data_IF_528512281303
#
_entry.id   IF_528512281303
#
_cell.length_a   1.000
_cell.length_b   1.000
_cell.length_c   1.000
_cell.angle_alpha   90.00
_cell.angle_beta   90.00
_cell.angle_gamma   90.00
#
_symmetry.space_group_name_H-M   'P 1'
#
loop_
_entity.id
_entity.type
_entity.pdbx_description
1 polymer ?
#
# COMPACT_ATOMS: atom_id res chain seq x y z
N UNK A 1 -29.05 12.43 -58.82
CA UNK A 1 -28.06 12.16 -57.74
C UNK A 1 -28.49 13.23 -56.71
N UNK A 2 -27.98 12.39 -55.34
CA UNK A 2 -27.00 11.61 -54.78
C UNK A 2 -27.99 10.87 -53.97
N UNK A 3 -27.46 10.17 -53.87
CA UNK A 3 -26.42 8.54 -53.14
C UNK A 3 -27.10 8.68 -51.79
N UNK A 4 -27.25 7.22 -51.39
CA UNK A 4 -27.11 6.45 -50.30
C UNK A 4 -27.77 6.96 -48.91
N UNK A 5 -28.98 6.54 -48.51
CA UNK A 5 -29.61 5.87 -47.13
C UNK A 5 -30.09 4.69 -47.33
N UNK A 6 -29.49 3.92 -47.08
CA UNK A 6 -29.93 2.32 -47.01
C UNK A 6 -28.41 1.39 -46.34
N UNK A 7 -28.68 1.23 -45.50
CA UNK A 7 -27.59 -0.11 -44.85
C UNK A 7 -28.11 -0.30 -43.36
N UNK A 8 -28.82 0.45 -42.81
CA UNK A 8 -28.79 0.01 -41.28
C UNK A 8 -29.78 -0.79 -40.65
N UNK A 9 -30.95 -0.64 -41.11
CA UNK A 9 -32.30 -1.50 -41.26
C UNK A 9 -31.96 -2.77 -41.32
N UNK A 10 -31.16 -3.90 -42.12
CA UNK A 10 -30.88 -4.78 -42.27
C UNK A 10 -30.04 -5.67 -41.60
N UNK A 11 -29.16 -5.25 -40.95
CA UNK A 11 -28.55 -5.49 -40.38
C UNK A 11 -28.92 -5.96 -38.84
N UNK A 12 -29.85 -5.44 -38.26
CA UNK A 12 -30.47 -5.35 -36.60
C UNK A 12 -32.10 -6.56 -37.02
N UNK A 13 -32.53 -6.66 -38.50
CA UNK A 13 -33.04 -8.32 -38.25
C UNK A 13 -32.67 -9.08 -38.50
N UNK A 14 -31.33 -9.15 -39.37
CA UNK A 14 -30.46 -10.85 -38.93
C UNK A 14 -30.20 -10.88 -37.17
N UNK A 15 -30.36 -9.93 -36.60
CA UNK A 15 -29.24 -10.89 -35.10
C UNK A 15 -30.77 -11.01 -34.05
N UNK A 16 -31.72 -10.40 -34.46
CA UNK A 16 -32.76 -10.80 -33.92
C UNK A 16 -33.28 -12.10 -34.14
N UNK A 17 -33.16 -12.23 -35.12
CA UNK A 17 -33.94 -13.82 -35.89
C UNK A 17 -32.88 -15.27 -35.72
N UNK A 18 -31.73 -14.79 -34.38
CA UNK A 18 -30.79 -16.40 -34.27
C UNK A 18 -30.38 -16.51 -32.68
N UNK A 19 -31.49 -15.67 -31.87
CA UNK A 19 -32.60 -15.79 -30.33
C UNK A 19 -33.72 -16.34 -30.41
N UNK A 20 -34.12 -17.01 -30.92
CA UNK A 20 -35.62 -17.35 -31.46
C UNK A 20 -35.62 -18.55 -31.70
N UNK A 21 -34.79 -19.41 -32.02
CA UNK A 21 -34.52 -20.71 -32.63
C UNK A 21 -34.35 -22.27 -31.60
N UNK A 22 -33.84 -21.74 -30.34
CA UNK A 22 -32.78 -22.68 -29.48
C UNK A 22 -33.74 -22.78 -28.10
N UNK A 23 -34.84 -22.11 -28.05
CA UNK A 23 -35.73 -22.91 -26.99
C UNK A 23 -36.89 -23.80 -27.21
N UNK A 24 -36.23 -24.83 -27.28
CA UNK A 24 -36.86 -26.10 -27.51
C UNK A 24 -35.84 -27.36 -27.81
N UNK A 25 -35.37 -27.93 -26.33
CA UNK A 25 -35.25 -29.06 -25.61
C UNK A 25 -34.58 -29.32 -24.23
N UNK A 26 -35.66 -28.87 -23.55
CA UNK A 26 -35.45 -29.51 -22.02
C UNK A 26 -35.37 -30.71 -22.17
N UNK A 27 -34.44 -31.55 -22.13
CA UNK A 27 -34.55 -33.07 -21.65
C UNK A 27 -33.90 -33.18 -19.68
N UNK A 28 -35.05 -33.10 -18.90
CA UNK A 28 -34.38 -33.38 -18.04
C UNK A 28 -34.34 -34.99 -17.72
N UNK A 29 -32.79 -34.89 -17.21
CA UNK A 29 -32.38 -36.01 -16.66
C UNK A 29 -32.49 -36.30 -15.48
N UNK A 30 -33.84 -36.90 -14.88
CA UNK A 30 -33.66 -37.15 -13.54
C UNK A 30 -32.78 -37.69 -12.75
N UNK A 31 -31.82 -37.73 -11.67
CA UNK A 31 -31.15 -38.59 -11.07
C UNK A 31 -31.83 -39.74 -9.92
N UNK A 32 -32.09 -41.02 -10.46
CA UNK A 32 -32.79 -41.90 -10.11
C UNK A 32 -31.73 -42.64 -9.35
N UNK A 33 -32.51 -42.39 -7.75
CA UNK A 33 -31.27 -43.45 -6.65
C UNK A 33 -31.83 -44.80 -6.92
N UNK A 34 -30.96 -45.37 -7.59
CA UNK A 34 -31.34 -46.90 -7.68
C UNK A 34 -30.55 -47.71 -6.45
N UNK A 35 -30.24 -47.82 -5.17
CA UNK A 35 -29.52 -48.82 -4.45
C UNK A 35 -28.56 -50.01 -5.69
N UNK A 36 -27.45 -49.73 -5.37
CA UNK A 36 -26.42 -50.88 -5.72
C UNK A 36 -26.73 -52.15 -5.37
N UNK A 37 -27.34 -53.05 -5.72
CA UNK A 37 -27.58 -54.22 -5.10
C UNK A 37 -26.03 -54.89 -5.02
N UNK A 38 -25.80 -55.78 -4.27
CA UNK A 38 -24.62 -56.19 -3.71
C UNK A 38 -24.29 -57.65 -4.62
N UNK A 39 -23.60 -57.24 -5.65
CA UNK A 39 -22.61 -58.43 -6.21
C UNK A 39 -22.10 -59.01 -5.75
N UNK A 40 -21.92 -60.21 -5.03
CA UNK A 40 -21.38 -61.39 -4.52
C UNK A 40 -19.94 -61.08 -5.27
N UNK A 41 -18.84 -61.00 -5.00
CA UNK A 41 -17.12 -61.00 -4.65
C UNK A 41 -17.29 -63.16 -4.54
N UNK A 42 -16.11 -63.59 -5.69
CA UNK A 42 -15.89 -65.39 -5.33
C UNK A 42 -14.98 -64.92 -4.06
N UNK A 43 -15.25 -65.98 -3.02
CA UNK A 43 -13.79 -66.04 -1.82
C UNK A 43 -13.29 -66.64 -2.36
N UNK A 44 -11.90 -65.56 -2.11
CA UNK A 44 -10.45 -65.95 -2.60
C UNK A 44 -10.21 -66.82 -0.93
N UNK A 45 -9.96 -68.53 -1.17
CA UNK A 45 -9.65 -68.98 0.08
C UNK A 45 -8.04 -68.32 0.00
N UNK A 46 -7.60 -67.70 0.97
CA UNK A 46 -5.69 -67.88 0.94
C UNK A 46 -5.17 -68.87 1.65
N UNK A 47 -4.50 -69.64 0.86
CA UNK A 47 -3.63 -70.83 1.33
C UNK A 47 -2.48 -70.39 2.66
N UNK A 48 -2.67 -71.32 3.79
CA UNK A 48 -1.99 -71.11 5.05
C UNK A 48 -0.25 -71.48 4.69
N UNK A 49 0.04 -71.32 3.44
CA UNK A 49 1.45 -70.34 3.19
C UNK A 49 1.57 -69.07 2.58
N UNK A 50 0.46 -68.56 2.31
CA UNK A 50 0.30 -67.06 1.91
C UNK A 50 0.19 -66.61 3.36
N UNK A 51 -0.51 -67.07 4.17
CA UNK A 51 -0.96 -66.41 5.82
C UNK A 51 0.51 -66.48 6.23
N UNK A 52 1.21 -67.15 6.45
CA UNK A 52 2.66 -67.44 7.43
C UNK A 52 3.72 -66.75 6.48
N UNK A 53 3.60 -66.38 5.41
CA UNK A 53 4.86 -65.76 4.45
C UNK A 53 4.42 -64.18 4.96
N UNK A 54 2.72 -63.23 4.80
CA UNK A 54 2.80 -62.59 5.19
C UNK A 54 2.30 -61.94 7.11
N UNK A 55 2.81 -63.01 7.67
CA UNK A 55 3.30 -63.04 8.94
C UNK A 55 4.43 -62.86 9.44
N UNK A 56 5.28 -63.55 8.49
CA UNK A 56 7.27 -63.11 8.61
C UNK A 56 7.17 -62.22 7.56
N UNK A 57 6.59 -61.26 6.96
CA UNK A 57 6.83 -59.80 6.47
C UNK A 57 6.35 -58.87 6.93
N UNK A 58 5.13 -59.05 7.94
CA UNK A 58 4.91 -57.96 8.93
C UNK A 58 5.65 -58.11 10.69
N UNK A 59 6.04 -59.03 10.42
CA UNK A 59 7.31 -59.40 11.96
C UNK A 59 8.60 -58.30 11.06
N UNK A 60 8.99 -58.06 10.29
CA UNK A 60 10.49 -57.89 9.60
C UNK A 60 10.42 -56.11 9.34
N UNK A 61 9.66 -55.55 9.60
CA UNK A 61 9.29 -54.21 9.53
C UNK A 61 8.70 -53.37 10.02
N UNK A 62 8.80 -53.19 11.55
CA UNK A 62 9.05 -52.30 12.23
C UNK A 62 10.12 -51.44 11.95
N UNK A 63 9.82 -50.23 11.69
CA UNK A 63 10.81 -48.89 11.62
C UNK A 63 10.47 -48.72 12.98
N UNK A 64 11.90 -48.83 13.42
CA UNK A 64 12.53 -47.93 14.51
C UNK A 64 12.37 -46.68 13.97
N UNK A 65 10.61 -46.19 13.42
CA UNK A 65 10.87 -44.50 13.84
C UNK A 65 11.29 -43.82 15.09
N UNK A 66 12.22 -43.56 15.93
CA UNK A 66 12.49 -42.54 17.04
C UNK A 66 12.00 -41.52 16.11
N UNK A 67 10.58 -41.43 15.88
CA UNK A 67 10.24 -39.92 16.12
C UNK A 67 10.69 -39.29 17.02
N UNK A 68 11.74 -38.47 16.61
CA UNK A 68 12.75 -37.20 17.49
C UNK A 68 11.38 -36.23 17.42
N UNK A 69 10.86 -36.20 18.58
CA UNK A 69 9.60 -35.22 18.88
C UNK A 69 10.54 -33.72 19.15
N UNK A 70 10.62 -33.17 17.62
CA UNK A 70 11.19 -31.67 17.67
C UNK A 70 10.41 -31.03 18.02
N UNK A 71 10.82 -30.99 19.28
CA UNK A 71 9.91 -29.85 20.08
C UNK A 71 10.58 -28.46 19.52
N UNK A 72 9.53 -28.44 18.53
CA UNK A 72 9.18 -26.80 18.01
C UNK A 72 9.42 -25.81 19.21
N UNK A 73 10.16 -25.29 19.64
CA UNK A 73 10.48 -24.00 20.28
C UNK A 73 9.81 -22.86 19.83
N UNK A 74 8.31 -23.02 19.89
CA UNK A 74 7.49 -21.86 19.34
C UNK A 74 8.62 -20.40 19.94
N UNK A 75 9.87 -20.15 19.83
CA UNK A 75 10.19 -18.73 20.03
C UNK A 75 9.17 -17.73 20.25
N UNK A 76 8.77 -17.08 20.91
CA UNK A 76 7.80 -16.26 20.99
C UNK A 76 8.83 -15.29 20.89
N UNK A 77 8.50 -14.27 20.37
CA UNK A 77 9.39 -12.81 19.99
C UNK A 77 8.81 -12.01 21.72
N UNK A 78 9.79 -11.75 22.32
CA UNK A 78 9.19 -10.68 23.98
C UNK A 78 8.87 -9.78 23.07
N UNK A 79 8.18 -8.89 22.85
CA UNK A 79 7.95 -7.26 22.98
C UNK A 79 8.18 -6.80 24.52
N UNK A 80 8.62 -5.87 24.91
CA UNK A 80 8.74 -4.43 25.82
C UNK A 80 8.15 -3.62 25.61
N UNK A 81 7.78 -2.91 24.42
CA UNK A 81 7.65 -1.76 24.20
C UNK A 81 5.89 -1.66 24.14
N UNK A 82 5.28 -0.70 24.82
CA UNK A 82 3.99 -0.76 24.96
C UNK A 82 3.57 -0.43 23.38
N UNK A 83 2.67 -0.93 22.68
CA UNK A 83 1.77 -0.63 21.85
C UNK A 83 0.59 0.43 22.15
N UNK A 84 0.57 0.88 23.40
CA UNK A 84 -0.35 1.91 23.65
C UNK A 84 0.52 2.91 24.55
N UNK A 85 0.05 4.36 24.49
CA UNK A 85 0.75 5.73 24.56
C UNK A 85 -0.44 6.61 25.08
N UNK A 86 -0.56 7.12 26.39
CA UNK A 86 -1.20 8.26 26.82
C UNK A 86 -0.26 9.84 26.32
N UNK A 87 -1.28 10.57 25.87
CA UNK A 87 -0.85 11.56 25.52
C UNK A 87 -0.13 12.03 24.17
N UNK A 88 -0.65 11.21 23.49
CA UNK A 88 -0.33 10.99 21.96
C UNK A 88 -0.18 12.15 20.85
N UNK A 89 -0.91 13.10 21.16
CA UNK A 89 -1.14 14.81 20.91
C UNK A 89 0.02 15.50 21.66
N UNK A 90 0.33 15.09 22.64
CA UNK A 90 0.85 16.43 23.83
C UNK A 90 2.06 17.07 23.33
N UNK A 91 1.52 17.99 22.85
CA UNK A 91 3.14 19.03 22.20
C UNK A 91 3.46 19.19 21.28
N UNK A 92 2.18 18.65 20.45
CA UNK A 92 1.61 19.44 19.07
C UNK A 92 1.38 20.60 18.56
N UNK A 93 2.15 20.71 17.43
CA UNK A 93 1.69 22.07 16.91
C UNK A 93 0.87 21.93 15.64
N UNK A 94 -0.44 22.62 16.20
CA UNK A 94 -1.46 22.53 15.28
C UNK A 94 -2.30 23.67 14.73
N UNK A 95 -2.20 24.75 14.75
CA UNK A 95 -2.60 25.69 14.55
C UNK A 95 -2.60 26.70 13.35
N UNK A 96 -1.64 25.48 12.48
CA UNK A 96 -1.91 25.49 10.63
C UNK A 96 -2.12 24.11 10.21
N UNK A 97 -2.16 23.33 10.62
CA UNK A 97 -3.35 22.22 10.00
C UNK A 97 -4.39 22.07 9.94
N UNK A 98 -5.24 21.00 8.80
CA UNK A 98 -6.23 21.18 8.69
C UNK A 98 -7.35 20.88 9.39
N UNK A 99 -8.01 21.22 10.04
CA UNK A 99 -9.04 20.57 11.38
C UNK A 99 -9.62 19.29 11.07
N UNK A 100 -10.33 19.28 9.85
CA UNK A 100 -11.00 17.84 9.60
C UNK A 100 -9.78 16.65 9.26
N UNK A 101 -8.44 17.09 8.78
CA UNK A 101 -7.54 15.99 8.08
C UNK A 101 -7.33 15.15 9.78
N UNK A 102 -6.74 16.77 10.71
CA UNK A 102 -6.32 16.56 12.24
C UNK A 102 -7.18 15.23 12.73
N UNK A 103 -8.25 15.65 12.67
CA UNK A 103 -9.67 15.18 13.89
C UNK A 103 -9.47 13.98 13.03
N UNK A 104 -9.39 13.57 12.03
CA UNK A 104 -10.04 11.99 11.30
C UNK A 104 -8.61 11.22 11.93
N UNK A 105 -7.25 12.16 11.75
CA UNK A 105 -6.28 11.16 11.62
C UNK A 105 -6.03 10.22 13.38
N UNK A 106 -6.53 11.53 14.55
CA UNK A 106 -6.63 11.24 15.97
C UNK A 106 -7.13 10.45 16.04
N UNK A 107 -8.83 10.31 15.85
CA UNK A 107 -9.67 9.27 15.65
C UNK A 107 -9.24 7.91 15.43
N UNK A 108 -8.64 7.86 14.29
CA UNK A 108 -8.17 6.70 13.66
C UNK A 108 -7.36 6.14 14.28
N UNK A 109 -6.21 6.74 14.89
CA UNK A 109 -4.92 6.53 15.66
C UNK A 109 -5.58 6.21 17.12
N UNK A 110 -6.13 6.76 17.68
CA UNK A 110 -6.55 6.31 18.95
C UNK A 110 -5.68 6.60 19.94
N UNK A 111 -5.57 5.34 20.95
CA UNK A 111 -4.73 5.36 21.87
C UNK A 111 -3.45 4.46 21.52
N UNK A 112 -2.74 4.30 20.51
CA UNK A 112 -2.02 3.44 19.68
C UNK A 112 -0.70 4.42 19.85
N UNK A 113 0.44 3.65 20.18
CA UNK A 113 1.75 4.38 20.09
C UNK A 113 2.28 4.39 19.15
N UNK A 114 2.20 5.57 18.06
CA UNK A 114 2.36 5.68 16.92
C UNK A 114 1.93 7.44 16.40
N UNK A 115 2.31 6.99 15.12
CA UNK A 115 1.83 8.17 14.02
C UNK A 115 1.22 8.52 13.25
N UNK A 116 0.60 9.25 12.83
CA UNK A 116 -0.24 9.56 11.27
C UNK A 116 0.30 10.65 10.85
N UNK A 117 0.64 11.05 9.50
CA UNK A 117 0.99 11.93 8.75
C UNK A 117 0.33 12.06 7.28
N UNK A 118 -0.74 13.41 7.24
CA UNK A 118 -1.11 13.62 6.04
C UNK A 118 -0.70 14.26 5.44
N UNK A 119 -0.45 14.11 4.01
CA UNK A 119 0.14 15.23 2.83
C UNK A 119 -0.31 15.45 1.64
N UNK A 120 -0.71 16.93 1.71
CA UNK A 120 -1.02 17.28 -0.12
C UNK A 120 -0.03 16.74 -1.06
N UNK A 121 0.18 15.78 -1.83
CA UNK A 121 0.99 15.66 -2.60
C UNK A 121 1.57 16.54 -3.68
N UNK A 122 0.42 17.49 -3.91
CA UNK A 122 0.59 18.14 -5.35
C UNK A 122 1.80 19.91 -4.74
N UNK A 123 1.44 19.67 -3.35
CA UNK A 123 2.52 21.11 -2.92
C UNK A 123 3.60 20.54 -1.37
N UNK A 124 3.29 19.39 -1.11
CA UNK A 124 4.02 18.72 -0.06
C UNK A 124 4.21 19.72 1.39
N UNK A 125 2.67 20.50 1.87
CA UNK A 125 2.20 20.59 2.62
C UNK A 125 1.42 19.20 3.26
N UNK A 126 1.93 19.57 5.02
CA UNK A 126 1.29 18.66 5.58
C UNK A 126 0.15 19.22 6.37
N UNK A 127 -1.06 18.57 6.12
CA UNK A 127 -2.43 18.62 6.16
C UNK A 127 -2.65 18.47 7.92
N UNK A 128 -1.96 17.08 8.59
CA UNK A 128 -1.77 16.91 9.39
C UNK A 128 -0.71 15.80 9.83
N UNK A 129 -0.23 16.57 11.08
CA UNK A 129 0.93 15.66 11.51
C UNK A 129 0.52 15.11 13.62
N UNK A 130 0.04 14.11 13.45
CA UNK A 130 -0.52 13.80 15.11
C UNK A 130 0.97 12.66 15.52
N UNK A 131 1.20 13.02 16.53
CA UNK A 131 2.20 12.67 17.44
C UNK A 131 3.22 12.98 16.38
N UNK A 132 3.77 14.15 16.83
CA UNK A 132 4.83 14.85 15.93
C UNK A 132 5.87 14.40 16.45
N UNK A 133 6.81 14.49 17.78
CA UNK A 133 7.76 13.91 18.65
C UNK A 133 8.29 12.37 17.85
N UNK A 134 6.90 11.25 17.52
CA UNK A 134 6.95 10.00 16.64
C UNK A 134 7.49 10.42 15.18
N UNK A 135 6.57 11.03 14.83
CA UNK A 135 6.84 11.49 13.26
C UNK A 135 8.30 12.30 12.80
N UNK A 136 9.00 13.22 13.75
CA UNK A 136 9.85 13.67 13.80
C UNK A 136 10.83 13.25 14.25
N UNK A 137 10.85 12.17 14.81
CA UNK A 137 12.35 11.10 15.58
C UNK A 137 13.18 10.34 14.24
N UNK A 138 14.34 9.96 14.80
CA UNK A 138 14.98 9.44 13.93
C UNK A 138 14.83 8.22 13.22
N UNK A 139 13.71 7.99 12.81
CA UNK A 139 12.66 6.84 12.52
C UNK A 139 12.66 5.51 12.94
N UNK A 140 12.29 4.65 12.00
CA UNK A 140 12.77 3.14 11.93
C UNK A 140 13.18 2.55 11.06
N UNK A 141 13.56 1.09 10.79
CA UNK A 141 13.77 0.08 9.76
C UNK A 141 12.60 0.23 8.69
N UNK A 142 12.28 0.64 7.49
CA UNK A 142 11.33 0.78 7.00
C UNK A 142 10.48 -0.84 6.71
N UNK A 143 11.37 -1.63 7.24
CA UNK A 143 10.40 -3.04 6.78
C UNK A 143 10.44 -3.34 5.39
N UNK A 144 9.33 -3.59 4.83
CA UNK A 144 8.75 -4.01 3.61
C UNK A 144 8.20 -2.87 2.86
N UNK A 145 8.21 -1.16 3.31
CA UNK A 145 8.09 -0.52 2.72
C UNK A 145 9.23 0.06 1.43
N UNK A 146 10.49 0.06 1.75
CA UNK A 146 11.37 0.17 1.29
C UNK A 146 11.30 -0.55 -0.60
N UNK A 147 10.61 -1.43 -0.06
CA UNK A 147 10.12 -1.87 -1.58
C UNK A 147 9.95 -1.34 -3.28
N UNK A 148 9.09 0.10 -2.80
CA UNK A 148 8.31 1.09 -3.41
C UNK A 148 9.80 1.43 -4.44
N UNK A 149 11.26 2.02 -3.38
CA UNK A 149 12.23 2.84 -3.49
C UNK A 149 12.65 1.44 -4.33
N UNK A 150 13.04 0.35 -4.47
CA UNK A 150 13.52 -0.75 -5.28
C UNK A 150 12.64 -1.21 -5.90
N UNK A 151 11.27 -1.48 -6.21
CA UNK A 151 10.95 -1.26 -7.62
C UNK A 151 10.76 0.12 -8.15
N UNK A 152 10.70 1.04 -8.20
CA UNK A 152 10.98 2.41 -8.72
C UNK A 152 12.61 2.30 -9.62
N UNK A 153 13.24 1.62 -8.76
CA UNK A 153 14.66 1.74 -9.24
C UNK A 153 15.09 0.78 -10.72
N UNK A 154 14.29 -0.59 -10.14
CA UNK A 154 14.27 -1.64 -11.35
C UNK A 154 13.14 -1.35 -12.17
N UNK A 155 12.41 -0.64 -12.22
CA UNK A 155 11.41 0.21 -13.23
C UNK A 155 12.15 1.21 -13.90
N UNK A 156 12.47 1.98 -13.52
CA UNK A 156 13.44 3.12 -14.21
C UNK A 156 14.98 2.68 -14.74
N UNK A 157 15.46 1.89 -14.18
CA UNK A 157 16.86 0.91 -15.09
C UNK A 157 16.17 0.08 -16.08
N UNK A 158 14.88 -0.19 -16.36
CA UNK A 158 14.19 -1.36 -17.67
C UNK A 158 14.57 -2.47 -16.96
N UNK A 159 14.93 -3.06 -15.87
CA UNK A 159 15.21 -4.22 -15.21
C UNK A 159 14.48 -4.72 -15.36
N UNK A 160 13.22 -4.52 -15.23
CA UNK A 160 11.80 -5.31 -14.78
C UNK A 160 10.79 -4.23 -15.67
N UNK A 161 9.77 -5.45 -15.91
CA UNK A 161 8.07 -4.19 -15.94
C UNK A 161 7.02 -5.22 -15.65
N UNK A 162 5.97 -5.14 -15.18
CA UNK A 162 4.90 -5.89 -15.31
C UNK A 162 4.80 -7.39 -15.72
N UNK A 163 5.18 -7.66 -16.80
CA UNK A 163 5.26 -8.91 -17.19
C UNK A 163 6.25 -9.46 -16.83
N UNK A 164 7.85 -8.64 -16.38
CA UNK A 164 8.64 -9.75 -16.46
C UNK A 164 8.63 -10.65 -15.13
N UNK A 165 8.69 -11.88 -15.03
CA UNK A 165 8.53 -12.95 -13.99
C UNK A 165 10.34 -12.87 -13.25
N UNK A 166 10.30 -12.74 -12.43
CA UNK A 166 11.75 -12.95 -11.44
C UNK A 166 11.82 -14.60 -10.75
N UNK A 167 12.54 -15.41 -11.46
CA UNK A 167 12.50 -16.68 -10.97
C UNK A 167 12.68 -16.72 -9.73
N UNK A 168 12.04 -17.32 -8.54
CA UNK A 168 12.16 -17.52 -7.14
C UNK A 168 12.57 -18.95 -6.38
N UNK A 169 12.80 -19.70 -7.52
CA UNK A 169 12.78 -21.27 -7.00
C UNK A 169 12.81 -22.37 -8.40
N UNK A 170 13.05 -23.58 -8.03
CA UNK A 170 13.00 -23.73 -9.46
C UNK A 170 11.36 -24.07 -10.35
N UNK A 171 10.82 -24.06 -9.33
CA UNK A 171 9.48 -23.97 -10.14
C UNK A 171 8.38 -22.58 -9.82
N UNK A 172 8.89 -21.80 -8.95
CA UNK A 172 8.26 -20.67 -8.53
C UNK A 172 8.97 -19.60 -9.11
N UNK A 173 7.71 -18.39 -10.26
CA UNK A 173 8.21 -16.99 -11.21
C UNK A 173 6.97 -16.46 -10.03
N UNK A 174 7.76 -14.77 -10.29
CA UNK A 174 6.69 -13.94 -9.80
C UNK A 174 6.48 -12.46 -10.53
N UNK A 175 5.99 -12.04 -10.93
CA UNK A 175 5.71 -10.80 -11.61
C UNK A 175 5.98 -9.51 -10.51
N UNK A 176 6.04 -8.39 -10.61
CA UNK A 176 5.94 -7.02 -9.50
C UNK A 176 4.90 -6.43 -8.98
N UNK A 177 3.69 -7.01 -9.95
CA UNK A 177 2.49 -6.84 -9.22
C UNK A 177 1.96 -7.45 -7.66
N UNK A 178 2.12 -9.08 -8.38
CA UNK A 178 2.03 -10.01 -7.11
C UNK A 178 2.87 -9.59 -6.18
N UNK A 179 4.45 -9.33 -6.25
CA UNK A 179 5.21 -9.42 -5.40
C UNK A 179 5.18 -8.18 -4.49
N UNK A 180 4.49 -6.92 -5.13
CA UNK A 180 4.18 -5.64 -4.21
C UNK A 180 2.76 -5.99 -3.59
N UNK A 181 1.89 -6.55 -4.02
CA UNK A 181 0.82 -7.04 -3.07
C UNK A 181 1.06 -7.79 -2.23
N UNK A 182 1.96 -9.18 -2.16
CA UNK A 182 1.88 -9.84 -1.27
C UNK A 182 2.94 -9.48 -0.59
N UNK A 183 3.52 -8.51 -1.01
CA UNK A 183 5.15 -8.10 0.11
C UNK A 183 6.22 -9.61 -0.27
N UNK A 184 6.24 -9.66 -1.29
CA UNK A 184 6.98 -11.27 -1.52
C UNK A 184 8.68 -10.89 -1.68
N UNK A 185 9.63 -11.26 -0.17
CA UNK A 185 10.89 -10.91 0.23
C UNK A 185 11.65 -11.41 -0.65
N UNK A 186 11.63 -12.65 -1.14
CA UNK A 186 12.69 -12.86 -2.38
C UNK A 186 12.80 -12.16 -3.73
N UNK A 187 11.29 -12.06 -4.09
CA UNK A 187 11.32 -11.24 -5.05
C UNK A 187 12.25 -9.84 -5.41
N UNK A 188 12.15 -9.28 -4.20
CA UNK A 188 12.87 -7.75 -4.02
C UNK A 188 14.45 -8.16 -3.64
N UNK A 189 14.74 -9.34 -3.08
CA UNK A 189 16.11 -9.64 -3.22
C UNK A 189 16.52 -9.90 -3.67
N UNK A 190 16.20 -10.68 -5.32
CA UNK A 190 16.73 -10.67 -6.62
C UNK A 190 16.60 -9.81 -7.14
N UNK A 191 15.96 -8.54 -7.26
CA UNK A 191 15.98 -7.59 -7.68
C UNK A 191 16.67 -6.58 -7.38
N UNK A 192 17.33 -6.41 -6.15
CA UNK A 192 17.89 -5.80 -5.37
C UNK A 192 19.68 -6.35 -5.78
N UNK A 193 19.77 -7.75 -5.63
CA UNK A 193 21.11 -8.16 -6.13
C UNK A 193 21.45 -8.19 -7.60
N UNK A 194 20.11 -8.00 -8.46
CA UNK A 194 20.92 -7.48 -10.19
C UNK A 194 20.92 -6.50 -10.00
N UNK A 195 20.51 -4.88 -9.60
CA UNK A 195 20.89 -3.85 -9.83
C UNK A 195 22.13 -3.32 -9.05
N UNK A 196 22.47 -4.09 -7.64
CA UNK A 196 23.46 -3.94 -7.20
C UNK A 196 23.51 -2.76 -6.26
N UNK A 197 24.42 -2.49 -5.33
CA UNK A 197 23.95 -1.17 -4.25
C UNK A 197 23.95 -0.47 -4.33
N UNK A 198 25.22 0.25 -6.05
CA UNK A 198 25.32 1.46 -6.12
C UNK A 198 24.23 2.18 -6.92
N UNK A 199 23.60 1.49 -7.66
CA UNK A 199 21.96 1.74 -8.28
C UNK A 199 20.73 2.26 -6.80
N UNK A 200 20.94 0.97 -6.23
CA UNK A 200 19.95 0.86 -5.38
C UNK A 200 20.11 2.42 -4.54
N UNK A 201 21.22 2.66 -3.93
CA UNK A 201 21.44 3.55 -2.88
C UNK A 201 21.25 5.27 -3.92
N UNK A 202 21.77 5.39 -5.05
CA UNK A 202 21.62 6.58 -6.14
C UNK A 202 20.19 6.48 -5.89
N UNK A 203 19.36 5.84 -6.59
CA UNK A 203 17.68 6.00 -6.61
C UNK A 203 17.33 5.89 -5.44
N UNK A 204 17.63 5.76 -4.07
CA UNK A 204 17.54 5.83 -2.18
C UNK A 204 17.31 7.04 -2.46
N UNK A 205 18.86 7.87 -2.46
CA UNK A 205 19.16 9.53 -2.66
C UNK A 205 18.04 10.15 -3.21
N UNK A 206 17.74 9.63 -4.19
CA UNK A 206 17.26 10.17 -5.50
C UNK A 206 15.93 10.50 -5.16
N UNK A 207 15.06 9.66 -4.22
CA UNK A 207 13.83 9.56 -3.29
C UNK A 207 13.69 9.90 -2.46
N UNK A 208 14.67 10.83 -2.05
CA UNK A 208 14.89 11.56 -0.69
C UNK A 208 15.11 10.79 0.47
N UNK A 209 15.68 9.38 0.49
CA UNK A 209 16.30 8.95 1.70
C UNK A 209 17.31 9.13 2.27
N UNK A 210 17.64 9.50 3.76
CA UNK A 210 18.86 9.98 3.65
C UNK A 210 19.29 11.46 3.96
N UNK A 211 18.18 12.06 3.27
CA UNK A 211 17.61 13.18 3.36
C UNK A 211 16.89 13.89 4.28
N UNK A 212 16.62 15.66 4.79
CA UNK A 212 15.47 15.73 5.96
C UNK A 212 14.13 16.09 4.31
N UNK A 213 13.32 15.58 4.79
CA UNK A 213 11.95 15.65 4.19
C UNK A 213 11.60 17.23 4.10
N UNK A 214 11.69 17.56 5.33
CA UNK A 214 11.05 18.88 5.51
C UNK A 214 11.73 20.09 4.97
N UNK A 215 11.35 21.55 5.63
CA UNK A 215 11.50 22.70 4.72
C UNK A 215 11.83 23.09 5.81
N UNK A 216 12.64 23.79 6.69
CA UNK A 216 12.62 24.19 8.02
C UNK A 216 11.55 23.82 9.30
N UNK A 217 11.65 22.21 9.48
CA UNK A 217 10.85 21.52 10.14
C UNK A 217 11.46 21.05 11.24
N UNK A 218 11.21 22.20 12.78
CA UNK A 218 11.96 21.77 14.01
C UNK A 218 11.99 20.63 14.63
N UNK A 219 13.13 19.84 14.71
CA UNK A 219 13.16 18.61 15.70
C UNK A 219 13.19 17.85 14.46
N UNK A 220 13.01 17.56 13.23
CA UNK A 220 12.84 16.95 11.78
C UNK A 220 14.32 15.75 12.32
N UNK A 221 14.83 15.17 12.43
CA UNK A 221 15.74 14.23 12.20
C UNK A 221 15.73 13.34 10.65
N UNK A 222 17.35 13.11 10.63
CA UNK A 222 17.58 12.95 9.03
C UNK A 222 16.97 11.38 8.77
N UNK A 223 17.00 10.14 9.64
CA UNK A 223 16.85 8.71 9.67
C UNK A 223 18.24 8.77 8.84
N UNK A 224 18.79 6.95 8.63
CA UNK A 224 19.81 6.90 8.52
C UNK A 224 20.02 5.42 6.88
N UNK A 225 20.47 6.11 6.20
CA UNK A 225 20.94 5.53 5.20
C UNK A 225 22.48 5.16 4.92
N UNK A 226 22.84 3.38 4.79
CA UNK A 226 24.38 3.23 4.85
C UNK A 226 25.09 3.58 3.09
N UNK A 227 26.36 4.53 3.60
CA UNK A 227 27.13 4.86 2.52
C UNK A 227 27.57 3.07 1.86
N UNK A 228 27.17 2.21 2.30
CA UNK A 228 28.37 1.12 1.53
C UNK A 228 27.02 0.15 1.89
N UNK A 229 27.22 -0.85 1.41
CA UNK A 229 26.57 -2.17 1.21
C UNK A 229 26.76 -3.04 2.78
N UNK A 230 25.37 -3.79 3.25
CA UNK A 230 25.57 -3.83 4.75
C UNK A 230 26.47 -5.22 4.83
N UNK A 231 26.81 -5.85 5.34
CA UNK A 231 28.00 -7.47 5.63
C UNK A 231 26.57 -8.20 5.14
N UNK A 232 27.20 -9.10 4.15
CA UNK A 232 26.31 -10.30 3.21
C UNK A 232 25.83 -11.50 4.56
N UNK A 233 26.74 -11.13 6.24
CA UNK A 233 25.82 -12.05 7.00
C UNK A 233 24.52 -11.38 7.59
N UNK A 234 24.25 -10.33 7.15
CA UNK A 234 23.02 -9.53 7.56
C UNK A 234 22.35 -9.66 5.91
N UNK A 235 22.66 -10.13 5.42
CA UNK A 235 21.87 -10.43 3.83
C UNK A 235 22.56 -9.61 2.37
N UNK A 236 23.05 -8.76 2.67
CA UNK A 236 23.88 -7.27 1.71
C UNK A 236 22.85 -6.72 0.81
N UNK A 237 22.55 -6.21 0.03
CA UNK A 237 21.47 -5.39 -0.76
C UNK A 237 20.35 -5.89 -0.91
N UNK A 238 20.30 -7.86 -0.89
CA UNK A 238 19.27 -8.22 -0.68
C UNK A 238 18.30 -7.84 -0.22
N UNK A 239 18.71 -7.61 1.59
CA UNK A 239 17.83 -7.30 2.50
C UNK A 239 17.70 -6.10 3.35
N UNK A 240 18.59 -5.26 2.16
CA UNK A 240 18.21 -3.60 2.00
C UNK A 240 17.14 -3.74 1.32
N UNK A 241 16.83 -4.14 0.10
CA UNK A 241 15.76 -3.82 -1.22
C UNK A 241 14.87 -4.31 -0.72
N UNK A 242 14.85 -5.54 0.67
CA UNK A 242 13.48 -6.42 0.53
C UNK A 242 12.56 -6.10 2.28
N UNK A 243 13.75 -5.88 3.28
CA UNK A 243 13.61 -5.81 4.02
C UNK A 243 14.04 -3.99 4.95
N UNK A 244 14.46 -3.51 4.17
CA UNK A 244 15.31 -2.12 4.34
C UNK A 244 16.25 -2.59 5.91
N UNK A 245 17.01 -3.91 5.80
CA UNK A 245 18.27 -3.85 7.24
C UNK A 245 18.90 -2.49 6.90
N UNK A 246 19.41 -2.43 8.28
CA UNK A 246 20.77 -1.38 8.24
C UNK A 246 20.20 0.07 8.03
N UNK A 247 18.91 0.24 7.55
CA UNK A 247 18.39 1.58 7.28
C UNK A 247 17.11 2.01 8.14
N UNK A 248 17.76 3.39 8.44
CA UNK A 248 16.06 3.72 9.45
C UNK A 248 15.67 5.22 8.72
N UNK A 249 14.13 4.48 8.51
CA UNK A 249 13.07 6.17 7.24
C UNK A 249 12.57 6.42 8.26
N UNK A 250 12.31 7.98 8.00
CA UNK A 250 11.43 8.73 8.87
C UNK A 250 9.85 8.60 8.52
N UNK A 251 8.54 8.79 9.20
CA UNK A 251 7.47 8.80 8.32
C UNK A 251 7.46 10.05 7.43
N UNK A 252 8.32 10.88 7.79
CA UNK A 252 8.38 12.34 6.89
C UNK A 252 8.78 11.66 5.41
N UNK A 253 9.85 11.17 5.48
CA UNK A 253 10.58 10.55 4.14
C UNK A 253 10.18 9.45 3.57
N UNK A 254 9.25 8.87 4.28
CA UNK A 254 8.09 8.08 3.50
C UNK A 254 7.39 8.74 2.93
N UNK A 255 6.32 9.59 3.66
CA UNK A 255 5.15 10.34 2.88
C UNK A 255 5.85 11.02 2.10
N UNK A 256 6.91 11.57 1.51
CA UNK A 256 7.48 12.70 0.60
C UNK A 256 7.95 11.69 -0.36
N UNK A 257 8.25 10.58 -0.38
CA UNK A 257 8.27 9.49 -1.88
C UNK A 257 7.25 9.09 -2.30
N UNK A 258 6.06 8.57 -1.08
CA UNK A 258 4.90 8.37 -1.78
C UNK A 258 4.13 9.19 -2.19
N UNK A 259 3.74 10.48 -1.74
CA UNK A 259 3.86 12.05 -2.26
C UNK A 259 4.15 12.08 -3.49
N UNK A 260 5.56 11.98 -4.02
CA UNK A 260 6.02 12.32 -5.38
C UNK A 260 5.31 11.58 -6.10
N UNK A 261 4.72 10.18 -6.00
CA UNK A 261 4.38 8.97 -6.54
C UNK A 261 3.16 9.30 -6.91
N UNK A 262 2.43 9.43 -6.12
CA UNK A 262 1.16 10.29 -6.11
C UNK A 262 1.01 11.54 -6.95
N UNK A 263 1.97 12.33 -7.25
CA UNK A 263 1.54 13.80 -7.90
C UNK A 263 2.64 13.70 -9.39
N UNK A 264 2.76 12.37 -9.51
CA UNK A 264 3.98 11.85 -11.17
C UNK A 264 4.92 12.42 -11.01
N UNK A 265 5.59 12.58 -9.92
CA UNK A 265 7.17 12.54 -9.88
C UNK A 265 8.04 13.86 -9.86
N UNK A 266 7.12 14.74 -9.10
CA UNK A 266 7.36 16.37 -8.11
C UNK A 266 7.67 15.70 -6.77
N UNK A 267 9.18 15.72 -6.17
CA UNK A 267 9.00 15.58 -4.95
C UNK A 267 9.24 17.28 -4.69
N UNK A 268 8.44 17.15 -3.37
CA UNK A 268 8.59 18.52 -2.35
C UNK A 268 9.06 18.39 -1.38
N UNK A 269 9.94 19.64 -0.75
CA UNK A 269 10.02 19.68 0.97
C UNK A 269 8.41 20.16 1.29
N UNK A 270 8.53 19.00 2.21
CA UNK A 270 7.78 19.03 3.08
C UNK A 270 7.24 20.40 3.78
N UNK A 271 6.20 20.70 4.06
CA UNK A 271 6.39 21.87 5.08
C UNK A 271 4.72 22.25 6.02
N UNK A 272 5.37 22.13 6.79
CA UNK A 272 4.69 22.07 8.33
C UNK A 272 4.49 23.68 8.94
N UNK A 273 3.39 24.60 8.51
CA UNK A 273 3.21 25.94 8.45
C UNK A 273 2.72 25.66 10.03
N UNK A 274 2.89 26.92 11.00
CA UNK A 274 2.44 26.32 12.73
C UNK A 274 1.71 27.51 12.91
N UNK A 275 1.06 28.33 11.84
CA UNK A 275 0.45 29.38 12.45
C UNK A 275 -0.79 29.70 10.93
N UNK A 276 -1.63 30.08 11.10
CA UNK A 276 -3.04 30.59 10.08
C UNK A 276 -1.90 31.99 9.64
N UNK A 277 -1.32 32.38 9.52
CA UNK A 277 -0.97 33.13 8.74
C UNK A 277 0.41 32.56 7.73
N UNK A 278 1.25 31.63 8.23
CA UNK A 278 1.95 30.91 7.66
C UNK A 278 1.60 29.83 6.44
N UNK A 279 0.19 29.55 6.79
CA UNK A 279 -0.87 28.95 5.86
C UNK A 279 -1.10 29.46 4.43
N UNK A 280 -1.38 30.97 5.08
CA UNK A 280 -1.79 32.11 3.87
C UNK A 280 -0.49 32.42 3.08
N UNK A 281 0.46 32.56 3.73
CA UNK A 281 1.68 32.77 2.94
C UNK A 281 2.35 31.49 2.42
N UNK A 282 2.13 29.99 2.64
CA UNK A 282 2.90 29.23 2.11
C UNK A 282 2.74 28.95 0.58
N UNK A 283 3.81 28.88 0.18
CA UNK A 283 4.12 28.67 -1.44
C UNK A 283 4.81 27.67 -1.03
N UNK A 284 4.68 26.03 -2.29
CA UNK A 284 5.06 25.21 -2.31
C UNK A 284 6.26 25.21 -2.89
N UNK A 285 7.40 24.34 -2.24
CA UNK A 285 8.94 24.28 -2.25
C UNK A 285 9.39 23.09 -3.11
N UNK A 286 9.88 23.03 -4.38
CA UNK A 286 9.75 21.70 -4.99
C UNK A 286 11.64 21.83 -4.91
N UNK A 287 11.66 20.56 -4.29
CA UNK A 287 12.57 19.92 -4.18
C UNK A 287 13.73 18.99 -5.37
N UNK A 288 13.34 18.26 -6.05
CA UNK A 288 13.51 18.10 -7.32
C UNK A 288 12.24 17.22 -8.41
N UNK A 289 12.25 16.83 -9.35
CA UNK A 289 12.00 16.15 -10.40
C UNK A 289 12.29 14.36 -10.41
N UNK A 290 11.38 13.92 -10.68
CA UNK A 290 11.99 12.92 -10.42
C UNK A 290 11.31 11.70 -12.13
N UNK A 291 12.10 10.97 -12.82
CA UNK A 291 11.76 10.53 -13.97
C UNK A 291 11.05 9.51 -13.48
N UNK A 292 10.10 9.17 -13.16
CA UNK A 292 9.44 7.90 -12.90
C UNK A 292 8.07 7.60 -13.25
N UNK A 293 7.49 8.84 -14.29
CA UNK A 293 5.95 9.12 -15.00
C UNK A 293 5.72 7.53 -15.83
N UNK A 294 6.83 6.97 -16.23
CA UNK A 294 6.50 5.90 -17.00
C UNK A 294 6.54 4.63 -16.07
N UNK A 295 7.25 4.70 -14.51
CA UNK A 295 7.32 3.70 -13.61
C UNK A 295 5.77 3.81 -13.20
N UNK A 296 5.07 4.69 -12.76
CA UNK A 296 3.95 4.85 -11.80
C UNK A 296 3.03 3.71 -12.29
N UNK A 297 2.51 4.03 -13.25
CA UNK A 297 1.13 2.71 -13.98
C UNK A 297 1.41 1.27 -13.06
N UNK A 298 3.08 0.67 -13.37
CA UNK A 298 3.14 -0.29 -13.29
C UNK A 298 3.29 -0.39 -11.64
N UNK A 299 4.07 0.29 -11.41
CA UNK A 299 3.84 0.40 -9.18
C UNK A 299 2.57 0.76 -8.54
N UNK A 300 1.29 1.42 -9.57
CA UNK A 300 0.01 1.64 -9.07
C UNK A 300 -0.54 0.25 -8.81
N UNK A 301 -0.68 -0.59 -9.97
CA UNK A 301 -1.06 -2.45 -9.86
C UNK A 301 -1.05 -3.26 -8.44
N UNK A 302 0.54 -3.49 -8.85
CA UNK A 302 0.97 -3.48 -7.37
C UNK A 302 0.40 -3.03 -5.62
N UNK A 303 0.72 -1.66 -5.77
CA UNK A 303 0.12 -1.05 -4.66
C UNK A 303 -1.45 -0.78 -4.44
N UNK A 304 -2.36 -1.33 -5.85
CA UNK A 304 -3.46 -1.29 -5.13
C UNK A 304 -3.54 -2.65 -5.35
N UNK A 305 -3.21 -3.71 -5.88
CA UNK A 305 -3.19 -5.30 -5.32
C UNK A 305 -2.87 -5.69 -3.77
N UNK A 306 -2.31 -4.65 -3.00
CA UNK A 306 -2.04 -4.71 -1.56
C UNK A 306 -3.36 -4.29 -0.96
N UNK A 307 -3.81 -3.53 -1.76
CA UNK A 307 -5.27 -3.21 -0.78
C UNK A 307 -6.32 -3.72 -1.25
N UNK A 308 -6.60 -4.92 -2.56
CA UNK A 308 -7.58 -5.01 -3.00
C UNK A 308 -7.26 -6.75 -2.73
N UNK A 309 -6.48 -7.17 -2.28
CA UNK A 309 -6.35 -8.75 -2.12
C UNK A 309 -4.96 -9.04 -1.34
N UNK A 310 -4.28 -8.23 -1.34
CA UNK A 310 -2.97 -8.38 -0.45
C UNK A 310 -2.86 -8.39 0.96
N UNK A 311 -1.61 -7.76 1.20
CA UNK A 311 -1.60 -7.11 2.87
C UNK A 311 -1.74 -6.21 3.34
N UNK A 312 -2.49 -5.25 2.95
CA UNK A 312 -3.25 -3.97 3.46
C UNK A 312 -4.84 -4.22 3.08
N UNK A 313 -5.07 -5.49 2.57
CA UNK A 313 -6.65 -5.57 2.71
C UNK A 313 -7.95 -5.25 4.06
N UNK A 314 -6.59 -5.01 5.03
CA UNK A 314 -7.64 -4.87 6.59
C UNK A 314 -7.95 -2.86 6.20
N UNK A 315 -7.61 -2.37 5.25
CA UNK A 315 -8.19 -1.09 5.34
C UNK A 315 -9.76 -0.79 4.53
N UNK A 316 -9.58 -1.80 3.84
CA UNK A 316 -11.03 -2.44 3.16
C UNK A 316 -12.16 -2.81 4.62
N UNK A 317 -11.43 -2.90 5.52
CA UNK A 317 -12.52 -3.06 6.57
C UNK A 317 -13.81 -1.97 7.00
N UNK A 318 -13.00 -0.70 6.84
CA UNK A 318 -13.46 0.56 7.18
C UNK A 318 -13.77 1.39 6.07
N UNK A 319 -13.05 1.23 4.43
CA UNK A 319 -13.48 1.75 3.52
C UNK A 319 -13.25 1.50 1.47
N UNK A 320 -14.10 1.63 1.09
CA UNK A 320 -14.44 0.76 -0.02
C UNK A 320 -14.46 1.85 -0.84
N UNK A 321 -15.02 2.90 -0.93
CA UNK A 321 -15.92 4.12 -1.79
C UNK A 321 -14.55 4.52 -2.78
N UNK A 322 -13.66 4.68 -2.50
CA UNK A 322 -12.38 5.04 -3.31
C UNK A 322 -11.30 4.23 -3.55
N UNK A 323 -10.40 4.20 -4.85
CA UNK A 323 -9.63 3.21 -5.16
C UNK A 323 -8.29 4.06 -3.90
N UNK A 324 -7.99 2.69 -2.89
CA UNK A 324 -6.97 3.20 -1.89
C UNK A 324 -5.72 2.64 -3.18
N UNK A 325 -4.14 2.89 -3.06
CA UNK A 325 -3.34 2.69 -3.29
C UNK A 325 -1.92 2.66 -2.33
N UNK A 326 -1.61 1.37 -1.71
CA UNK A 326 -0.43 1.32 -0.39
C UNK A 326 0.36 0.45 -0.47
N UNK A 327 1.19 0.71 0.23
CA UNK A 327 2.29 -0.23 0.87
C UNK A 327 2.39 -0.63 2.07
N UNK A 328 2.32 -1.30 2.90
CA UNK A 328 2.73 -2.14 4.56
C UNK A 328 3.81 -2.61 4.34
N UNK A 329 4.95 -2.02 5.86
CA UNK A 329 5.49 -2.42 5.85
C UNK A 329 5.20 -3.48 7.56
N UNK A 330 6.33 -4.30 7.80
CA UNK A 330 6.70 -4.81 9.28
C UNK A 330 7.68 -5.69 9.99
N UNK A 331 8.23 -5.64 10.65
CA UNK A 331 9.14 -6.25 11.03
C UNK A 331 9.34 -5.86 12.39
N UNK A 332 10.36 -6.25 13.43
CA UNK A 332 10.39 -6.37 14.69
C UNK A 332 12.36 -5.86 15.06
N UNK A 333 12.39 -5.37 15.43
CA UNK A 333 13.75 -4.74 15.93
C UNK A 333 13.99 -4.59 17.72
N UNK A 334 15.05 -5.44 17.89
CA UNK A 334 15.02 -5.15 19.75
C UNK A 334 14.35 -5.31 20.67
N UNK A 335 12.92 -5.84 20.94
CA UNK A 335 12.00 -6.40 21.09
C UNK A 335 10.79 -5.34 21.37
N UNK A 336 10.93 -4.24 20.04
CA UNK A 336 9.73 -3.79 19.60
C UNK A 336 9.22 -4.13 18.09
N UNK A 337 8.08 -4.36 17.50
CA UNK A 337 7.24 -4.55 16.75
C UNK A 337 6.91 -3.39 15.74
N UNK A 338 7.46 -2.99 14.35
CA UNK A 338 6.70 -1.53 13.27
C UNK A 338 5.70 -2.23 12.60
N UNK A 339 4.78 -1.17 12.85
CA UNK A 339 3.72 -1.67 11.80
C UNK A 339 3.65 -0.24 10.64
N UNK A 340 3.95 -0.21 9.30
CA UNK A 340 4.16 0.65 8.68
C UNK A 340 2.87 0.31 7.57
N UNK A 341 2.04 1.73 6.83
CA UNK A 341 1.67 1.92 6.13
C UNK A 341 2.15 2.98 5.26
N UNK A 342 2.14 2.82 4.30
CA UNK A 342 1.65 4.38 3.30
C UNK A 342 0.88 4.04 2.05
N UNK A 343 0.04 5.16 1.98
CA UNK A 343 -0.92 4.87 0.99
C UNK A 343 -1.45 6.50 0.33
N UNK A 344 -1.96 6.50 -0.78
CA UNK A 344 -2.45 7.72 -1.43
C UNK A 344 -4.21 6.87 -1.57
N UNK A 345 -5.06 8.15 -1.80
CA UNK A 345 -6.27 8.10 -2.75
C UNK A 345 -6.16 8.08 -4.09
N UNK A 346 -6.60 7.22 -5.02
CA UNK A 346 -6.88 7.77 -6.43
C UNK A 346 -7.71 8.41 -6.72
N UNK A 347 -7.66 9.93 -6.62
CA UNK A 347 -9.08 10.47 -6.57
C UNK A 347 -8.73 11.58 -7.49
N UNK A 348 -9.50 11.92 -8.53
CA UNK A 348 -9.20 13.36 -8.95
C UNK A 348 -9.41 14.30 -8.29
N UNK A 349 -9.88 14.41 -7.36
CA UNK A 349 -11.03 15.50 -6.61
C UNK A 349 -9.98 15.51 -5.27
N UNK A 350 -8.76 15.98 -4.53
CA UNK A 350 -8.25 16.64 -3.11
C UNK A 350 -7.54 14.77 -3.42
N UNK A 351 -6.12 14.76 -3.76
CA UNK A 351 -5.30 13.34 -3.36
C UNK A 351 -4.88 13.93 -1.85
N UNK A 352 -4.94 12.51 -1.43
CA UNK A 352 -3.94 12.97 0.12
C UNK A 352 -3.50 11.79 0.41
N UNK A 353 -1.82 11.71 0.53
CA UNK A 353 -1.03 11.05 1.14
C UNK A 353 -1.03 10.80 2.56
N UNK A 354 -1.06 9.40 3.15
CA UNK A 354 -1.47 9.16 4.44
C UNK A 354 -0.50 8.08 4.92
N UNK A 355 0.21 8.40 6.15
CA UNK A 355 1.79 7.15 6.45
C UNK A 355 1.05 7.07 7.88
N UNK A 356 1.17 5.99 8.12
CA UNK A 356 0.82 5.38 9.75
C UNK A 356 1.68 4.80 9.87
N UNK A 357 2.41 5.02 11.22
CA UNK A 357 3.39 4.56 11.29
C UNK A 357 3.00 3.92 13.52
N UNK A 358 3.57 2.58 13.72
CA UNK A 358 3.03 2.04 14.34
C UNK A 358 4.22 1.51 15.58
N UNK A 359 4.65 1.22 16.61
CA UNK A 359 5.65 0.90 17.44
C UNK A 359 5.37 0.31 18.68
N UNK A 360 5.37 -1.01 18.85
CA UNK A 360 5.32 -1.45 20.34
C UNK A 360 5.25 -3.29 19.76
N UNK A 361 4.24 -3.69 20.83
CA UNK A 361 4.02 -5.62 20.45
C UNK A 361 3.23 -5.53 20.10
N UNK A 362 1.77 -6.10 20.55
CA UNK A 362 0.65 -6.39 19.23
C UNK A 362 -0.56 -4.94 20.31
N UNK A 363 -1.63 -4.35 19.33
CA UNK A 363 -1.24 -5.25 17.79
C UNK A 363 -0.53 -4.61 16.65
N UNK A 364 0.53 -3.91 16.79
CA UNK A 364 1.30 -3.69 16.16
C UNK A 364 2.29 -4.20 14.97
N UNK A 365 1.79 -3.92 13.30
CA UNK A 365 2.07 -4.26 12.51
C UNK A 365 1.27 -3.55 11.07
N UNK A 366 2.06 -3.75 10.53
CA UNK A 366 1.38 -3.32 8.85
C UNK A 366 -0.06 -3.41 8.61
N UNK A 367 -0.65 -4.59 8.45
CA UNK A 367 -2.30 -4.55 8.06
C UNK A 367 -2.63 -4.02 8.95
N UNK A 368 -2.49 -3.64 10.90
CA UNK A 368 -2.93 -2.98 11.65
C UNK A 368 -2.80 -1.60 11.44
N UNK A 369 -1.93 -1.12 10.62
CA UNK A 369 -1.68 0.56 10.34
C UNK A 369 -2.56 0.92 9.18
N UNK A 370 -2.72 -0.27 8.06
CA UNK A 370 -3.51 -0.08 6.84
C UNK A 370 -4.96 -0.14 7.54
N UNK A 371 -5.48 -0.63 8.60
CA UNK A 371 -6.81 -0.30 9.10
C UNK A 371 -7.05 0.67 9.46
N UNK A 372 -5.73 1.47 10.63
CA UNK A 372 -6.07 2.93 10.37
C UNK A 372 -6.44 4.06 9.55
N UNK A 373 -5.67 3.54 8.66
CA UNK A 373 -5.61 4.58 7.34
C UNK A 373 -7.00 4.13 6.89
N UNK A 374 -7.38 3.03 6.76
CA UNK A 374 -9.06 2.65 5.86
C UNK A 374 -9.86 3.57 7.19
N UNK A 375 -9.54 3.73 8.48
CA UNK A 375 -10.62 4.58 9.31
C UNK A 375 -10.60 6.36 9.23
N UNK A 376 -9.13 6.42 9.30
CA UNK A 376 -8.69 7.62 8.40
C UNK A 376 -9.37 8.20 7.17
N UNK A 377 -9.65 7.68 5.94
CA UNK A 377 -10.25 7.73 4.78
C UNK A 377 -11.80 7.54 5.32
N UNK A 378 -12.35 6.73 6.04
CA UNK A 378 -13.98 7.07 6.32
C UNK A 378 -14.37 8.41 6.81
N UNK A 379 -13.55 8.60 7.78
CA UNK A 379 -13.34 9.82 8.47
C UNK A 379 -13.14 11.26 7.63
N UNK A 380 -12.72 11.42 7.10
CA UNK A 380 -12.12 12.39 5.60
C UNK A 380 -13.71 12.76 4.40
N UNK A 381 -13.95 11.19 4.30
CA UNK A 381 -14.89 10.73 3.68
C UNK A 381 -16.40 11.29 4.14
N UNK A 382 -16.63 10.63 5.26
CA UNK A 382 -18.01 11.18 5.96
C UNK A 382 -18.09 13.04 5.94
N UNK A 383 -16.58 13.53 6.50
CA UNK A 383 -16.83 14.91 6.79
C UNK A 383 -16.36 15.85 5.04
N UNK A 384 -16.83 14.97 4.33
CA UNK A 384 -16.90 16.09 2.73
C UNK A 384 -15.50 16.55 2.46
N UNK A 385 -14.37 16.07 2.89
CA UNK A 385 -13.08 16.25 2.55
C UNK A 385 -12.79 16.26 0.90
N UNK A 386 -13.39 15.39 0.68
CA UNK A 386 -12.88 14.95 -0.93
C UNK A 386 -13.76 15.69 -1.14
N UNK A 387 -14.65 15.91 -1.65
CA UNK A 387 -16.20 16.70 -2.07
C UNK A 387 -15.90 18.44 -2.00
N UNK A 388 -15.41 18.80 -0.54
CA UNK A 388 -14.60 20.71 -0.16
C UNK A 388 -14.19 20.96 -1.40
N UNK A 389 -12.94 20.40 -2.13
CA UNK A 389 -12.34 20.79 -3.03
C UNK A 389 -12.60 20.87 -4.36
N UNK A 390 -13.79 20.08 -4.49
CA UNK A 390 -14.38 20.23 -5.95
C UNK A 390 -15.20 21.62 -6.35
N UNK A 391 -15.42 22.32 -5.26
CA UNK A 391 -16.16 23.53 -5.22
C UNK A 391 -15.35 24.79 -5.54
N UNK A 392 -15.47 25.53 -6.80
CA UNK A 392 -14.46 26.87 -7.13
C UNK A 392 -14.61 27.83 -6.18
N UNK A 393 -14.06 28.48 -5.66
CA UNK A 393 -14.54 29.34 -4.72
C UNK A 393 -15.56 30.21 -5.00
N UNK A 394 -16.65 29.88 -4.72
CA UNK A 394 -18.13 30.88 -5.07
C UNK A 394 -17.44 31.91 -5.13
N UNK A 395 -17.74 32.92 -5.81
CA UNK A 395 -17.70 34.24 -6.01
C UNK A 395 -18.03 35.21 -4.64
N UNK A 396 -17.81 36.21 -3.90
CA UNK A 396 -17.81 36.87 -2.97
C UNK A 396 -19.45 37.60 -3.42
N UNK A 397 -20.29 37.33 -2.34
CA UNK A 397 -21.42 38.18 -2.70
C UNK A 397 -21.62 39.53 -3.07
N UNK A 398 -22.32 39.85 -3.97
CA UNK A 398 -22.46 41.03 -5.01
C UNK A 398 -22.28 42.18 -4.20
N UNK A 399 -21.50 43.39 -4.16
CA UNK A 399 -21.87 44.37 -3.42
C UNK A 399 -22.50 44.59 -3.94
N UNK A 400 -23.64 45.30 -4.41
CA UNK A 400 -24.38 45.92 -5.07
C UNK A 400 -24.43 47.60 -4.93
N UNK A 401 -23.16 48.38 -5.53
CA UNK A 401 -22.78 49.52 -5.76
C UNK A 401 -24.17 50.18 -6.29
N UNK A 402 -24.90 50.89 -5.95
CA UNK A 402 -25.57 52.12 -6.48
C UNK A 402 -24.98 52.95 -7.59
N UNK A 403 -24.88 52.75 -9.05
CA UNK A 403 -24.54 53.87 -9.81
C UNK A 403 -25.28 55.19 -9.45
N UNK A 404 -24.55 55.96 -8.61
CA UNK A 404 -25.47 57.27 -8.41
C UNK A 404 -25.15 58.05 -10.11
N UNK A 405 -26.52 58.29 -10.54
CA UNK A 405 -27.16 59.27 -11.88
C UNK A 405 -26.69 60.31 -11.97
N UNK A 406 -25.38 60.96 -12.77
CA UNK A 406 -25.16 61.80 -13.61
C UNK A 406 -26.17 63.27 -13.96
N UNK A 407 -26.65 63.91 -13.57
CA UNK A 407 -27.19 65.22 -14.31
C UNK A 407 -26.18 65.70 -15.40
N UNK A 408 -27.27 66.12 -16.83
CA UNK A 408 -25.95 66.70 -17.42
C UNK A 408 -26.65 67.86 -17.11
N UNK A 409 -24.88 69.02 -17.33
CA UNK A 409 -24.87 70.46 -17.73
C UNK A 409 -25.33 70.73 -18.89
N UNK A 410 -26.24 71.82 -18.97
CA UNK A 410 -26.37 72.52 -20.04
C UNK A 410 -25.58 73.32 -20.86
N UNK A 411 -25.22 73.46 -22.19
CA UNK A 411 -23.93 74.56 -23.17
C UNK A 411 -24.65 75.54 -23.12
N UNK A 412 -23.44 76.19 -22.75
CA UNK A 412 -23.06 77.45 -23.54
C UNK A 412 -21.82 78.06 -23.77
#
# INVERSE_FOLDING_TARGET
MPVKLFGWATRLALIIGLALLLEASSIAASVNTRSLTTRKTPTVSESQHAKKRMRTLAKGRAPHTRAARIRRRRNYERFYTSSFADGVVDGDVTAGEDPIVRQAAIEALGNLNGTVVAIEPTSGRILAMVNQKLALSSGAQPCSTIKLSTALAALSEGLIDKETEIRLGRRSRMNLTSALAHSNNPYFEEVGRKLGFDKISYYAHQFGLGELAGYDIEGEQLGAYPDSEISSKLGGVGKMCSFGEGISMTPLQLGAMVASIANGGTLYYLQHPATPEAVADFQPRVKRHLDIANAIPELSDGMAGAVEYGTARSLRLNFNEESILGKTGTCSHAGTRFGWFASYSKTDIGRIVTVVFLRGGRPTYGPKAAEIAGRMYRNLYDHNFFVARSLPPTATPDVTIEKVSATPVPQE
#
